data_IF_729208592672
#
_entry.id   IF_729208592672
#
_cell.length_a   1.000
_cell.length_b   1.000
_cell.length_c   1.000
_cell.angle_alpha   90.00
_cell.angle_beta   90.00
_cell.angle_gamma   90.00
#
_symmetry.space_group_name_H-M   'P 1'
#
loop_
_entity.id
_entity.type
_entity.pdbx_description
1 polymer ?
#
# COMPACT_ATOMS: atom_id res chain seq x y z
N UNK A 1 18.79 45.77 4.85
CA UNK A 1 18.05 44.73 4.91
C UNK A 1 17.01 43.77 5.35
N UNK A 2 16.35 43.55 4.69
CA UNK A 2 14.62 42.88 5.00
C UNK A 2 14.49 41.77 4.84
N UNK A 3 14.72 40.90 5.97
CA UNK A 3 14.79 39.29 5.91
C UNK A 3 13.13 39.13 5.36
N UNK A 4 13.23 38.65 4.21
CA UNK A 4 11.69 37.78 3.90
C UNK A 4 11.83 36.80 4.71
N UNK A 5 10.30 36.45 5.60
CA UNK A 5 9.88 35.53 6.17
C UNK A 5 8.87 34.55 5.54
N UNK A 6 9.68 34.01 5.02
CA UNK A 6 8.83 32.77 4.11
C UNK A 6 7.83 31.63 4.83
N UNK A 7 6.55 32.49 4.69
CA UNK A 7 5.63 31.63 5.32
C UNK A 7 5.17 30.40 5.03
N UNK A 8 5.51 29.15 6.09
CA UNK A 8 5.03 27.76 5.30
C UNK A 8 3.95 27.39 4.77
N UNK A 9 4.10 26.43 3.80
CA UNK A 9 2.87 26.04 2.75
C UNK A 9 1.40 25.67 3.72
N UNK A 10 0.55 26.10 4.17
CA UNK A 10 -0.43 25.44 4.60
C UNK A 10 -0.77 24.23 4.14
N UNK A 11 -0.78 22.81 4.80
CA UNK A 11 -0.94 22.07 4.16
C UNK A 11 -2.85 21.57 3.96
N UNK A 12 -3.47 21.98 2.85
CA UNK A 12 -4.53 21.43 2.50
C UNK A 12 -5.65 20.60 3.37
N UNK A 13 -6.56 20.63 3.81
CA UNK A 13 -7.16 20.10 5.28
C UNK A 13 -7.25 18.46 4.32
N UNK A 14 -7.75 18.27 3.12
CA UNK A 14 -7.34 17.04 2.57
C UNK A 14 -5.99 15.88 2.35
N UNK A 15 -5.63 16.67 3.00
CA UNK A 15 -4.00 16.09 3.24
C UNK A 15 -3.66 14.98 3.22
N UNK A 16 -3.75 13.99 2.24
CA UNK A 16 -2.67 12.86 2.16
C UNK A 16 -3.51 11.35 3.36
N UNK A 17 -3.69 10.42 2.39
CA UNK A 17 -4.16 9.44 3.19
C UNK A 17 -3.00 8.91 4.21
N UNK A 18 -3.00 7.91 4.67
CA UNK A 18 -2.33 7.16 5.91
C UNK A 18 -0.57 6.93 5.44
N UNK A 19 -0.95 6.52 4.08
CA UNK A 19 0.31 6.49 2.95
C UNK A 19 1.23 7.41 2.82
N UNK A 20 0.36 9.08 2.84
CA UNK A 20 1.07 10.01 2.51
C UNK A 20 2.36 10.98 3.77
N UNK A 21 2.80 10.27 3.92
CA UNK A 21 3.60 10.54 5.49
C UNK A 21 4.98 11.75 4.89
N UNK A 22 5.07 11.99 3.68
CA UNK A 22 6.02 13.14 3.12
C UNK A 22 6.05 14.39 3.84
N UNK A 23 7.04 14.26 4.51
CA UNK A 23 7.91 15.74 4.93
C UNK A 23 7.43 15.82 6.78
N UNK A 24 6.61 14.26 7.12
CA UNK A 24 6.82 14.42 8.37
C UNK A 24 8.03 13.98 9.24
N UNK A 25 8.06 14.21 10.41
CA UNK A 25 8.49 14.01 11.45
C UNK A 25 8.52 12.37 11.63
N UNK A 26 9.81 11.69 11.48
CA UNK A 26 10.06 10.59 11.83
C UNK A 26 11.17 10.13 12.53
N UNK A 27 11.13 9.18 13.50
CA UNK A 27 11.91 8.38 14.03
C UNK A 27 12.64 7.84 13.80
N UNK A 28 14.23 7.33 14.16
CA UNK A 28 14.69 6.40 14.21
C UNK A 28 14.69 5.57 13.26
N UNK A 29 15.57 5.28 12.29
CA UNK A 29 14.97 3.46 11.44
C UNK A 29 16.50 2.22 11.96
N UNK A 30 15.19 1.95 11.66
CA UNK A 30 15.59 0.32 12.30
C UNK A 30 16.23 0.06 10.54
N UNK A 31 17.47 -0.46 10.38
CA UNK A 31 17.93 -1.16 9.34
C UNK A 31 18.11 -2.63 9.48
N UNK A 32 17.70 -3.44 10.34
CA UNK A 32 17.95 -4.62 10.61
C UNK A 32 17.16 -5.62 9.27
N UNK A 33 17.92 -6.25 8.62
CA UNK A 33 17.36 -7.06 7.33
C UNK A 33 16.15 -7.78 7.59
N UNK A 34 15.01 -8.33 7.46
CA UNK A 34 13.68 -9.05 7.73
C UNK A 34 13.83 -9.99 7.11
N UNK A 35 13.84 -11.22 8.01
CA UNK A 35 14.05 -12.56 6.76
C UNK A 35 12.39 -12.76 6.57
N UNK A 36 12.11 -13.24 5.28
CA UNK A 36 10.42 -13.37 4.80
C UNK A 36 10.17 -14.68 4.88
N UNK A 37 9.01 -14.77 5.60
CA UNK A 37 8.27 -16.05 5.82
C UNK A 37 7.96 -16.72 4.39
N UNK A 38 7.61 -17.90 3.99
CA UNK A 38 7.08 -18.70 3.14
C UNK A 38 5.94 -17.65 2.49
N UNK A 39 4.86 -17.64 3.35
CA UNK A 39 4.03 -16.86 2.93
C UNK A 39 3.65 -15.66 2.44
N UNK A 40 4.93 -14.60 2.73
CA UNK A 40 5.14 -13.22 2.11
C UNK A 40 5.90 -13.45 0.88
N UNK A 41 6.39 -14.45 1.06
CA UNK A 41 7.33 -14.53 -0.79
C UNK A 41 5.84 -15.27 -2.16
N UNK A 42 5.68 -16.05 -1.21
CA UNK A 42 4.21 -16.31 -2.47
C UNK A 42 3.13 -15.06 -2.60
N UNK A 43 2.92 -14.13 -1.55
CA UNK A 43 2.48 -13.23 -1.87
C UNK A 43 2.76 -12.37 -2.61
N UNK A 44 4.00 -12.53 -2.96
CA UNK A 44 4.67 -11.44 -3.84
C UNK A 44 4.35 -12.53 -4.82
N UNK A 45 4.77 -13.68 -5.00
CA UNK A 45 4.61 -14.68 -5.94
C UNK A 45 3.23 -14.38 -7.05
N UNK A 46 2.38 -14.32 -6.02
CA UNK A 46 0.90 -14.69 -6.58
C UNK A 46 0.68 -12.73 -7.20
N UNK A 47 1.37 -12.06 -6.59
CA UNK A 47 1.17 -10.56 -6.99
C UNK A 47 1.36 -10.07 -8.71
N UNK A 48 3.03 -11.07 -8.72
CA UNK A 48 4.07 -10.81 -9.91
C UNK A 48 3.36 -11.65 -10.65
N UNK A 49 2.81 -13.10 -10.65
CA UNK A 49 1.81 -13.95 -11.53
C UNK A 49 0.80 -13.19 -12.12
N UNK A 50 -0.34 -12.43 -11.26
CA UNK A 50 -1.01 -11.87 -11.86
C UNK A 50 -0.78 -10.64 -12.89
N UNK A 51 0.10 -9.63 -12.57
CA UNK A 51 0.66 -8.55 -13.49
C UNK A 51 1.17 -9.28 -14.61
N UNK A 52 2.25 -10.25 -14.71
CA UNK A 52 2.25 -10.52 -15.91
C UNK A 52 1.48 -11.36 -16.94
N UNK A 53 0.03 -11.96 -15.88
CA UNK A 53 -1.11 -12.06 -16.68
C UNK A 53 -1.58 -11.01 -17.27
N UNK A 54 -1.46 -9.92 -17.22
CA UNK A 54 -2.79 -8.46 -16.98
C UNK A 54 -3.96 -8.38 -16.35
N UNK A 55 -3.65 -9.41 -15.37
CA UNK A 55 -4.98 -9.54 -14.48
C UNK A 55 -5.00 -8.57 -12.86
N UNK A 56 -4.12 -7.68 -12.92
CA UNK A 56 -3.84 -6.74 -11.77
C UNK A 56 -2.50 -5.50 -12.58
N UNK A 57 -2.73 -4.80 -12.00
CA UNK A 57 -1.52 -3.19 -12.41
C UNK A 57 -1.06 -3.55 -10.83
N UNK A 58 0.01 -2.85 -10.47
CA UNK A 58 0.51 -1.88 -9.67
C UNK A 58 -0.23 -1.02 -9.05
N UNK A 59 -0.79 -0.25 -9.59
CA UNK A 59 -1.64 1.23 -9.09
C UNK A 59 -2.66 0.37 -8.82
N UNK A 60 -3.48 -0.77 -8.92
CA UNK A 60 -4.39 -1.68 -8.45
C UNK A 60 -4.41 -1.67 -7.31
N UNK A 61 -2.89 -2.80 -6.98
CA UNK A 61 -2.80 -2.93 -5.62
C UNK A 61 -2.16 -1.75 -4.90
N UNK A 62 -1.50 -0.50 -5.60
CA UNK A 62 -1.56 0.52 -4.40
C UNK A 62 -2.74 1.14 -4.19
N UNK A 63 -3.53 1.50 -4.64
CA UNK A 63 -5.03 1.73 -4.61
C UNK A 63 -6.03 0.89 -3.62
N UNK A 64 -5.79 -0.57 -3.53
CA UNK A 64 -6.04 -1.13 -2.46
C UNK A 64 -5.50 -1.02 -1.26
N UNK A 65 -4.26 -0.87 -1.41
CA UNK A 65 -3.39 -0.85 -0.22
C UNK A 65 -3.91 0.87 0.57
N UNK A 66 -4.03 1.59 -0.18
CA UNK A 66 -4.09 3.27 0.13
C UNK A 66 -5.39 3.28 1.09
N UNK A 67 -6.61 1.95 0.43
CA UNK A 67 -8.02 2.42 1.28
C UNK A 67 -8.20 1.53 2.01
N UNK A 68 -6.76 1.17 2.83
CA UNK A 68 -7.15 0.55 3.94
C UNK A 68 -7.37 1.63 5.12
N UNK A 69 -7.93 1.41 6.10
CA UNK A 69 -8.08 2.04 7.28
C UNK A 69 -7.00 2.19 8.08
N UNK A 70 -7.25 3.69 8.90
CA UNK A 70 -5.96 3.75 9.57
C UNK A 70 -5.83 3.08 10.21
N UNK A 71 -6.88 2.62 11.28
CA UNK A 71 -6.29 1.00 12.04
C UNK A 71 -5.47 0.13 11.60
N UNK A 72 -6.25 -0.37 10.25
CA UNK A 72 -5.59 -1.64 9.37
C UNK A 72 -4.11 -1.20 8.86
N UNK A 73 -3.70 0.25 9.03
CA UNK A 73 -2.33 0.64 8.23
C UNK A 73 -1.54 0.42 9.40
N UNK A 74 -2.04 0.82 10.59
CA UNK A 74 -1.23 0.92 12.00
C UNK A 74 -0.60 -0.95 12.28
N UNK A 75 -1.92 -1.28 12.25
CA UNK A 75 -1.68 -3.10 12.87
C UNK A 75 -0.77 -3.75 11.99
N UNK A 76 -1.46 -4.09 10.48
CA UNK A 76 -0.52 -4.81 9.68
C UNK A 76 0.46 -4.31 9.10
N UNK A 77 1.37 -5.71 9.13
CA UNK A 77 2.83 -5.54 8.30
C UNK A 77 2.59 -5.53 6.98
N UNK A 78 3.73 -5.22 6.01
CA UNK A 78 3.79 -4.68 5.00
C UNK A 78 2.89 -5.98 4.00
N UNK A 79 3.04 -7.02 4.08
CA UNK A 79 2.33 -8.13 3.33
C UNK A 79 1.46 -8.29 3.64
N UNK A 80 0.42 -8.05 5.11
CA UNK A 80 -0.26 -8.55 5.43
C UNK A 80 -1.44 -7.49 4.37
N UNK A 81 -0.97 -6.38 4.26
CA UNK A 81 -1.55 -5.08 3.39
C UNK A 81 -1.52 -5.35 2.00
N UNK A 82 -0.71 -6.37 1.54
CA UNK A 82 -0.26 -6.74 -0.03
C UNK A 82 -1.37 -7.65 -0.02
N UNK A 83 -1.80 -8.44 0.85
CA UNK A 83 -2.54 -9.78 0.93
C UNK A 83 -4.04 -9.11 0.68
N UNK A 84 -4.18 -8.32 1.75
CA UNK A 84 -5.30 -7.63 1.77
C UNK A 84 -6.04 -7.07 0.28
N UNK A 85 -5.10 -6.41 0.17
CA UNK A 85 -5.49 -5.15 -1.30
C UNK A 85 -5.38 -6.26 -2.69
N UNK A 86 -4.47 -7.66 -2.79
CA UNK A 86 -4.94 -8.40 -3.14
C UNK A 86 -6.60 -9.15 -3.42
N UNK A 87 -6.85 -9.76 -2.02
CA UNK A 87 -8.06 -9.92 -1.85
C UNK A 87 -9.05 -9.55 -2.40
N UNK A 88 -9.12 -8.23 -2.36
CA UNK A 88 -9.85 -7.16 -2.64
C UNK A 88 -10.28 -7.33 -4.10
N UNK A 89 -8.71 -6.65 -4.51
CA UNK A 89 -9.16 -7.00 -6.23
C UNK A 89 -9.33 -8.03 -6.76
N UNK A 90 -9.32 -9.26 -6.47
CA UNK A 90 -9.72 -9.92 -6.68
C UNK A 90 -11.06 -10.33 -6.18
N UNK A 91 -11.86 -9.97 -5.63
CA UNK A 91 -13.37 -9.87 -5.22
C UNK A 91 -14.03 -9.27 -5.93
N UNK A 92 -13.54 -7.85 -6.25
CA UNK A 92 -13.88 -6.91 -7.29
C UNK A 92 -14.25 -6.99 -8.67
N UNK A 93 -13.05 -8.23 -9.15
CA UNK A 93 -13.05 -8.23 -10.81
C UNK A 93 -14.39 -9.58 -11.00
N UNK A 94 -14.43 -10.62 -9.64
CA UNK A 94 -15.27 -11.63 -9.86
C UNK A 94 -14.59 -12.38 -10.46
N UNK A 95 -13.28 -13.01 -10.81
CA UNK A 95 -12.42 -13.70 -11.45
C UNK A 95 -12.19 -15.19 -11.37
N UNK A 96 -13.27 -15.06 -9.92
CA UNK A 96 -13.39 -16.73 -9.33
C UNK A 96 -14.87 -17.32 -9.75
N UNK A 97 -15.42 -16.67 -10.14
CA UNK A 97 -17.41 -16.91 -10.72
C UNK A 97 -17.38 -17.30 -12.46
N UNK A 98 -16.13 -18.03 -12.80
CA UNK A 98 -16.10 -18.33 -14.09
C UNK A 98 -15.81 -20.15 -14.38
N UNK A 99 -16.77 -20.54 -13.31
CA UNK A 99 -16.74 -22.34 -13.17
C UNK A 99 -18.13 -22.16 -14.35
N UNK A 100 -17.82 -22.58 -15.51
CA UNK A 100 -18.66 -22.95 -16.73
C UNK A 100 -18.93 -24.72 -16.56
N UNK A 101 -19.49 -24.85 -15.93
CA UNK A 101 -20.28 -26.43 -16.00
C UNK A 101 -20.88 -26.53 -17.14
#
# INVERSE_FOLDING_TARGET
>A
MTTATVTPIERHPLAGGPHDVGGAEGGPLDRHEHSYELWERQTHAVMLLLCRKGKLTVDELRRGVEALSEAATKSMTYYERWAASLVAICLERCWAVGVSY
#
